data_IF_291860024353
#
_entry.id   IF_291860024353
#
_cell.length_a   1.000
_cell.length_b   1.000
_cell.length_c   1.000
_cell.angle_alpha   90.00
_cell.angle_beta   90.00
_cell.angle_gamma   90.00
#
_symmetry.space_group_name_H-M   'P 1'
#
loop_
_entity.id
_entity.type
_entity.pdbx_description
1 polymer ?
#
# COMPACT_ATOMS: atom_id res chain seq x y z
N UNK A 1 -9.74 -11.93 -28.71
CA UNK A 1 -10.09 -11.46 -27.41
C UNK A 1 -10.28 -12.82 -26.61
N UNK A 2 -10.06 -13.77 -26.09
CA UNK A 2 -10.61 -14.78 -25.48
C UNK A 2 -11.72 -13.90 -24.66
N UNK A 3 -12.81 -14.84 -24.12
CA UNK A 3 -13.56 -14.24 -23.12
C UNK A 3 -13.01 -14.23 -21.59
N UNK A 4 -12.20 -15.12 -21.64
CA UNK A 4 -11.07 -15.22 -20.36
C UNK A 4 -10.12 -13.71 -19.95
N UNK A 5 -9.66 -13.48 -20.98
CA UNK A 5 -9.00 -12.19 -21.04
C UNK A 5 -9.72 -10.89 -20.85
N UNK A 6 -11.32 -11.00 -20.97
CA UNK A 6 -12.07 -10.20 -21.07
C UNK A 6 -12.30 -10.10 -19.43
N UNK A 7 -12.71 -11.25 -19.07
CA UNK A 7 -13.03 -11.05 -17.66
C UNK A 7 -11.57 -11.26 -16.67
N UNK A 8 -10.35 -11.06 -16.96
CA UNK A 8 -9.07 -11.04 -16.29
C UNK A 8 -9.22 -9.43 -16.30
N UNK A 9 -9.55 -8.35 -17.44
CA UNK A 9 -9.26 -6.99 -17.82
C UNK A 9 -10.52 -6.13 -16.52
N UNK A 10 -11.66 -7.19 -16.25
CA UNK A 10 -13.13 -5.99 -15.92
C UNK A 10 -12.16 -5.29 -14.45
N UNK A 11 -11.59 -5.75 -13.68
CA UNK A 11 -11.24 -4.90 -12.73
C UNK A 11 -10.61 -3.27 -13.57
N UNK A 12 -9.98 -3.71 -14.46
CA UNK A 12 -9.23 -2.32 -14.64
C UNK A 12 -10.07 -1.79 -15.48
N UNK A 13 -10.98 -2.25 -16.03
CA UNK A 13 -12.27 -1.16 -17.01
C UNK A 13 -13.11 -0.67 -15.87
N UNK A 14 -13.21 -1.13 -14.87
CA UNK A 14 -14.67 -0.44 -13.85
C UNK A 14 -13.39 0.62 -13.01
N UNK A 15 -12.32 0.30 -13.07
CA UNK A 15 -11.59 1.29 -12.03
C UNK A 15 -11.18 2.35 -13.50
N UNK A 16 -10.60 2.09 -14.60
CA UNK A 16 -10.56 3.67 -15.52
C UNK A 16 -11.85 4.42 -15.89
N UNK A 17 -13.49 3.64 -15.58
CA UNK A 17 -13.91 4.18 -15.78
C UNK A 17 -15.00 5.25 -14.47
N UNK A 18 -14.49 4.34 -13.18
CA UNK A 18 -14.33 5.11 -11.45
C UNK A 18 -13.42 6.69 -11.71
N UNK A 19 -12.43 6.35 -12.50
CA UNK A 19 -11.30 7.03 -12.13
C UNK A 19 -11.64 8.29 -12.84
N UNK A 20 -12.24 7.79 -14.51
CA UNK A 20 -12.75 9.10 -15.15
C UNK A 20 -13.96 10.21 -14.64
N UNK A 21 -15.02 9.57 -14.09
CA UNK A 21 -15.96 9.94 -13.51
C UNK A 21 -15.45 10.60 -12.24
N UNK A 22 -14.76 10.30 -11.01
CA UNK A 22 -14.33 11.20 -9.73
C UNK A 22 -13.49 12.22 -10.83
N UNK A 23 -12.33 12.40 -11.71
CA UNK A 23 -11.82 13.23 -11.92
C UNK A 23 -12.67 13.99 -12.92
N UNK A 24 -13.92 13.98 -13.60
CA UNK A 24 -14.74 14.40 -14.69
C UNK A 24 -15.83 15.59 -13.37
N UNK A 25 -15.89 14.57 -12.31
CA UNK A 25 -16.59 15.54 -10.77
C UNK A 25 -15.87 16.46 -10.41
N UNK A 26 -14.61 16.15 -10.36
CA UNK A 26 -13.43 17.66 -9.90
C UNK A 26 -13.54 18.67 -10.66
N UNK A 27 -13.57 18.67 -11.82
CA UNK A 27 -13.61 19.74 -13.11
C UNK A 27 -14.70 19.85 -13.50
N UNK A 28 -15.77 18.91 -13.44
CA UNK A 28 -17.26 19.82 -13.69
C UNK A 28 -17.59 20.48 -12.63
N UNK A 29 -17.76 20.37 -11.75
CA UNK A 29 -18.48 20.82 -10.40
C UNK A 29 -18.05 22.20 -9.72
N UNK A 30 -18.66 23.47 -9.82
CA UNK A 30 -18.65 24.89 -9.60
C UNK A 30 -18.66 24.72 -7.67
N UNK A 31 -19.09 23.38 -7.10
CA UNK A 31 -19.59 23.79 -5.67
C UNK A 31 -18.11 23.02 -4.96
N UNK A 32 -18.00 23.33 -4.24
CA UNK A 32 -16.38 22.90 -3.25
C UNK A 32 -17.07 21.87 -2.73
N UNK A 33 -17.50 21.03 -2.00
CA UNK A 33 -17.98 20.12 -1.30
C UNK A 33 -18.08 18.96 -2.49
N UNK A 34 -18.76 19.24 -3.84
CA UNK A 34 -19.28 18.37 -4.52
C UNK A 34 -17.39 18.04 -5.83
N UNK A 35 -16.82 18.91 -5.53
CA UNK A 35 -15.51 19.00 -5.67
C UNK A 35 -14.24 17.75 -5.04
N UNK A 36 -14.84 18.00 -3.85
CA UNK A 36 -13.95 17.09 -2.72
C UNK A 36 -14.52 15.67 -2.81
N UNK A 37 -16.53 15.61 -2.77
CA UNK A 37 -16.76 14.01 -3.16
C UNK A 37 -16.07 13.72 -4.47
N UNK A 38 -16.06 14.33 -5.66
CA UNK A 38 -14.99 13.63 -6.73
C UNK A 38 -13.94 13.37 -6.48
N UNK A 39 -13.53 13.92 -5.99
CA UNK A 39 -11.60 13.78 -5.21
C UNK A 39 -11.64 12.92 -3.96
N UNK A 40 -12.27 12.02 -3.60
CA UNK A 40 -12.62 10.88 -2.79
C UNK A 40 -13.20 9.96 -3.50
N UNK A 41 -13.82 10.14 -5.19
CA UNK A 41 -14.27 8.68 -5.41
C UNK A 41 -13.04 8.17 -6.48
N UNK A 42 -12.34 9.65 -6.53
CA UNK A 42 -10.92 9.39 -7.59
C UNK A 42 -9.69 8.79 -6.65
N UNK A 43 -9.50 9.59 -5.71
CA UNK A 43 -8.60 8.09 -4.55
C UNK A 43 -8.93 7.25 -3.93
N UNK A 44 -10.18 6.99 -4.02
CA UNK A 44 -10.90 5.26 -4.49
C UNK A 44 -10.35 4.38 -5.21
N UNK A 45 -10.60 5.07 -6.67
CA UNK A 45 -10.49 4.23 -7.85
C UNK A 45 -8.50 3.96 -7.96
N UNK A 46 -7.89 5.15 -7.77
CA UNK A 46 -6.46 5.08 -7.71
C UNK A 46 -5.98 3.36 -6.82
N UNK A 47 -6.89 3.55 -5.66
CA UNK A 47 -6.61 2.18 -4.33
C UNK A 47 -7.13 1.05 -5.25
N UNK A 48 -8.12 0.82 -5.43
CA UNK A 48 -8.23 0.14 -6.52
C UNK A 48 -7.81 -0.70 -8.02
N UNK A 49 -7.19 0.25 -8.21
CA UNK A 49 -6.17 0.03 -9.56
C UNK A 49 -4.88 -0.62 -8.43
N UNK A 50 -4.24 -0.62 -7.40
CA UNK A 50 -3.12 -0.37 -6.96
C UNK A 50 -3.15 -2.03 -6.50
N UNK A 51 -4.89 -2.08 -5.95
CA UNK A 51 -5.09 -4.12 -5.55
C UNK A 51 -4.98 -4.74 -6.49
N UNK A 52 -5.60 -4.27 -7.62
CA UNK A 52 -5.72 -4.87 -8.71
C UNK A 52 -4.16 -5.69 -9.55
N UNK A 53 -3.37 -4.48 -9.46
CA UNK A 53 -1.66 -4.75 -10.49
C UNK A 53 -1.64 -5.23 -9.04
N UNK A 54 -1.28 -5.94 -7.59
CA UNK A 54 -0.93 -6.00 -6.80
C UNK A 54 -1.36 -7.82 -6.46
N UNK A 55 -2.49 -8.20 -6.99
CA UNK A 55 -3.34 -9.17 -6.19
C UNK A 55 -2.30 -10.67 -7.24
N UNK A 56 -1.86 -11.64 -6.40
CA UNK A 56 -1.65 -12.88 -7.03
C UNK A 56 -2.28 -13.66 -6.56
N UNK A 57 -2.89 -14.55 -7.65
CA UNK A 57 -3.99 -15.52 -7.19
C UNK A 57 -2.24 -16.87 -6.37
N UNK A 58 -3.54 -17.08 -5.45
CA UNK A 58 -2.97 -18.46 -4.29
C UNK A 58 -1.74 -17.85 -3.51
N UNK A 59 -1.73 -16.50 -3.53
CA UNK A 59 -0.73 -15.81 -2.40
C UNK A 59 -1.49 -15.97 -0.94
N UNK A 60 0.16 -15.97 -0.08
CA UNK A 60 -1.01 -15.83 1.35
C UNK A 60 -0.21 -14.16 1.88
N UNK A 61 -0.59 -13.84 3.10
CA UNK A 61 0.10 -12.57 3.75
C UNK A 61 1.68 -12.75 4.21
N UNK A 62 2.49 -11.24 4.15
CA UNK A 62 3.61 -11.62 3.91
C UNK A 62 3.80 -12.01 5.01
N UNK A 63 3.58 -12.78 6.01
CA UNK A 63 4.04 -13.04 7.89
C UNK A 63 5.03 -14.40 7.82
N UNK A 64 6.00 -14.24 8.29
CA UNK A 64 6.90 -15.62 8.58
C UNK A 64 5.98 -16.35 9.88
N UNK A 65 5.29 -17.51 9.57
CA UNK A 65 4.88 -18.29 10.83
C UNK A 65 5.53 -18.90 12.03
N UNK A 66 5.37 -18.48 12.80
CA UNK A 66 5.83 -18.79 14.23
C UNK A 66 7.11 -19.83 14.20
N UNK A 67 6.19 -20.68 13.33
CA UNK A 67 7.10 -22.62 13.49
C UNK A 67 7.68 -22.56 13.04
N UNK A 68 8.21 -21.64 11.42
CA UNK A 68 8.78 -21.69 11.00
C UNK A 68 10.50 -20.95 11.31
N UNK A 69 9.69 -19.65 11.76
CA UNK A 69 10.69 -18.80 12.56
C UNK A 69 11.95 -19.35 14.02
N UNK A 70 10.50 -20.52 14.54
CA UNK A 70 11.15 -21.17 15.85
C UNK A 70 12.14 -22.25 15.35
N UNK A 71 11.69 -22.89 14.32
CA UNK A 71 12.87 -23.93 13.71
C UNK A 71 14.54 -23.34 13.36
N UNK A 72 14.47 -22.43 12.33
CA UNK A 72 15.53 -21.25 11.41
C UNK A 72 16.11 -21.24 13.14
N UNK A 73 15.55 -20.84 14.52
CA UNK A 73 16.49 -20.48 15.74
C UNK A 73 17.25 -21.24 16.10
N UNK A 74 16.82 -22.35 16.26
CA UNK A 74 17.66 -24.14 16.61
C UNK A 74 18.76 -24.31 15.54
N UNK A 75 18.96 -23.69 14.75
CA UNK A 75 20.25 -24.61 13.58
C UNK A 75 21.20 -23.81 14.21
N UNK A 76 21.45 -22.48 15.25
CA UNK A 76 23.13 -21.77 14.91
C UNK A 76 23.87 -22.08 16.55
N UNK A 77 23.33 -22.81 17.13
CA UNK A 77 24.32 -23.03 17.99
C UNK A 77 25.13 -24.51 18.55
N UNK A 78 25.73 -24.68 17.44
CA UNK A 78 26.77 -25.72 17.47
C UNK A 78 28.10 -25.11 17.27
N UNK A 79 28.41 -24.53 18.33
CA UNK A 79 30.08 -23.83 18.34
C UNK A 79 30.59 -24.86 19.12
N UNK A 80 32.09 -25.55 18.15
CA UNK A 80 32.73 -26.26 18.16
C UNK A 80 33.67 -26.73 19.66
N UNK A 81 33.77 -28.18 20.15
CA UNK A 81 34.53 -28.36 20.89
C UNK A 81 34.93 -30.12 20.57
N UNK A 82 35.33 -30.28 19.91
CA UNK A 82 36.26 -31.48 20.02
C UNK A 82 38.04 -31.88 19.82
N UNK A 83 38.21 -32.18 21.44
CA UNK A 83 39.42 -32.76 21.59
C UNK A 83 40.01 -34.26 21.00
N UNK A 84 40.88 -33.76 20.23
CA UNK A 84 41.70 -35.22 19.96
C UNK A 84 42.31 -36.27 20.96
N UNK A 85 42.32 -37.66 20.74
CA UNK A 85 43.47 -38.06 20.93
C UNK A 85 42.70 -39.91 20.49
N UNK A 86 43.67 -40.46 19.50
CA UNK A 86 45.11 -40.52 19.56
C UNK A 86 45.03 -42.52 19.20
N UNK A 87 45.94 -43.24 18.26
CA UNK A 87 46.10 -43.67 17.92
C UNK A 87 45.78 -45.43 18.36
N UNK A 88 45.58 -46.57 17.65
CA UNK A 88 46.28 -47.65 17.32
C UNK A 88 46.01 -48.63 16.31
N UNK A 89 46.78 -48.83 15.71
CA UNK A 89 46.72 -49.61 14.14
C UNK A 89 45.95 -51.52 14.46
N UNK A 90 45.12 -51.88 13.15
CA UNK A 90 45.55 -53.41 13.20
C UNK A 90 44.50 -54.16 11.58
N UNK A 91 45.68 -54.36 11.41
CA UNK A 91 45.60 -54.71 9.46
C UNK A 91 44.49 -56.24 9.38
N UNK A 92 43.69 -55.72 8.48
CA UNK A 92 42.53 -56.87 7.39
C UNK A 92 41.48 -56.69 6.28
N UNK A 93 41.93 -56.31 5.25
CA UNK A 93 41.28 -57.23 4.15
C UNK A 93 39.67 -56.77 4.25
N UNK A 94 39.65 -56.48 2.47
CA UNK A 94 38.76 -56.42 1.83
C UNK A 94 37.45 -55.25 1.84
N UNK A 95 37.81 -54.17 0.72
CA UNK A 95 36.51 -53.44 -0.25
C UNK A 95 35.52 -54.14 -0.62
N UNK A 96 34.48 -53.74 0.24
CA UNK A 96 33.34 -52.66 -0.53
C UNK A 96 32.13 -51.70 0.85
N UNK A 97 32.64 -50.47 0.99
CA UNK A 97 31.78 -50.05 1.79
C UNK A 97 29.90 -50.55 2.10
N UNK A 98 29.53 -51.05 2.24
CA UNK A 98 28.10 -50.39 2.69
C UNK A 98 27.92 -49.62 4.54
N UNK A 99 27.49 -48.80 3.88
CA UNK A 99 27.49 -47.19 5.14
C UNK A 99 26.13 -47.58 5.24
N UNK A 100 25.89 -48.34 6.69
CA UNK A 100 24.84 -47.89 7.95
C UNK A 100 25.33 -46.88 8.48
N UNK A 101 24.86 -45.72 8.79
CA UNK A 101 25.48 -44.33 9.61
C UNK A 101 24.16 -43.38 9.06
N UNK A 102 22.83 -43.59 8.57
CA UNK A 102 22.37 -42.29 8.22
C UNK A 102 20.85 -42.65 9.18
N UNK A 103 20.60 -43.50 10.30
CA UNK A 103 19.12 -43.62 10.43
C UNK A 103 18.71 -42.61 11.73
N UNK A 104 19.69 -42.40 11.95
CA UNK A 104 19.21 -40.88 13.18
C UNK A 104 18.99 -39.99 12.95
N UNK A 105 19.20 -39.21 11.82
CA UNK A 105 18.61 -38.06 10.94
C UNK A 105 17.35 -38.07 10.42
N UNK A 106 16.80 -39.16 9.91
CA UNK A 106 15.72 -39.71 8.96
C UNK A 106 14.54 -39.49 9.29
N UNK A 107 14.74 -40.61 10.83
CA UNK A 107 13.43 -40.59 11.51
C UNK A 107 12.88 -39.61 12.25
N UNK A 108 13.73 -38.74 12.61
CA UNK A 108 13.06 -37.33 13.29
C UNK A 108 12.69 -36.43 12.38
N UNK A 109 12.94 -36.47 11.21
CA UNK A 109 12.61 -35.89 10.20
C UNK A 109 11.24 -35.97 9.93
N UNK A 110 11.38 -37.15 9.85
CA UNK A 110 9.33 -38.04 9.47
C UNK A 110 8.70 -37.89 10.37
N UNK A 111 9.14 -37.58 11.91
CA UNK A 111 7.79 -37.77 12.99
C UNK A 111 7.63 -36.22 12.75
N UNK A 112 8.32 -34.82 12.22
CA UNK A 112 7.90 -33.71 12.27
C UNK A 112 7.17 -33.40 11.16
N UNK A 113 7.44 -33.93 10.19
CA UNK A 113 6.58 -34.45 8.94
C UNK A 113 5.01 -35.36 9.49
N UNK A 114 5.03 -36.08 10.28
CA UNK A 114 3.33 -36.04 10.07
C UNK A 114 2.76 -35.40 11.08
N UNK A 115 3.51 -34.73 11.72
CA UNK A 115 2.84 -33.84 12.73
C UNK A 115 2.38 -32.47 11.67
N UNK A 116 2.78 -31.70 10.70
CA UNK A 116 2.79 -31.31 10.10
C UNK A 116 1.15 -31.46 8.63
N UNK A 117 1.31 -32.84 8.93
CA UNK A 117 -0.08 -33.52 8.10
C UNK A 117 -1.11 -33.22 7.96
N UNK A 118 -1.32 -32.80 9.63
CA UNK A 118 -2.86 -32.68 10.35
C UNK A 118 -3.48 -31.33 9.96
N UNK A 119 -2.17 -30.40 9.52
CA UNK A 119 -2.87 -29.14 9.15
C UNK A 119 -2.75 -28.68 7.82
N UNK A 120 -2.05 -29.48 7.14
CA UNK A 120 -2.14 -29.44 5.45
C UNK A 120 -2.94 -29.87 4.65
N UNK A 121 -4.08 -31.01 5.45
CA UNK A 121 -5.08 -31.28 4.65
C UNK A 121 -6.70 -30.40 4.88
N UNK A 122 -6.75 -29.10 5.69
CA UNK A 122 -7.38 -28.41 5.69
C UNK A 122 -7.61 -27.34 4.73
N UNK A 123 -6.12 -26.65 4.25
CA UNK A 123 -6.21 -25.55 3.47
C UNK A 123 -5.54 -26.12 1.93
N UNK A 124 -5.25 -27.51 1.38
CA UNK A 124 -4.92 -27.81 0.30
C UNK A 124 -3.82 -27.07 -0.34
N UNK A 125 -2.60 -26.12 0.17
CA UNK A 125 -1.65 -26.38 -0.18
C UNK A 125 -0.43 -27.02 -0.12
N UNK A 126 0.13 -27.28 -1.15
CA UNK A 126 1.22 -27.74 -1.30
C UNK A 126 2.34 -27.73 -0.89
N UNK A 127 3.10 -28.08 0.56
CA UNK A 127 3.77 -27.74 1.39
C UNK A 127 5.38 -26.96 1.07
N UNK A 128 5.04 -27.30 -0.72
CA UNK A 128 7.12 -27.28 -1.30
C UNK A 128 6.73 -26.06 -1.57
N UNK A 129 5.47 -24.52 -1.78
CA UNK A 129 5.58 -23.78 -2.54
C UNK A 129 4.44 -22.61 -2.10
N UNK A 130 4.86 -21.84 -0.97
CA UNK A 130 4.41 -21.01 -0.36
C UNK A 130 4.80 -19.48 -0.59
N UNK A 131 3.35 -19.24 -1.42
CA UNK A 131 3.18 -18.22 -2.36
C UNK A 131 3.27 -16.99 -1.89
N UNK A 132 4.25 -15.85 -1.41
CA UNK A 132 4.01 -14.60 -0.51
C UNK A 132 3.22 -13.78 -1.66
N UNK A 133 2.33 -12.61 -0.87
CA UNK A 133 1.39 -11.65 -1.92
C UNK A 133 2.83 -10.31 -1.78
N UNK A 134 2.50 -9.54 -3.39
CA UNK A 134 3.40 -8.45 -2.76
C UNK A 134 3.21 -7.87 -2.12
N UNK A 135 4.89 -7.64 -1.03
CA UNK A 135 4.29 -6.45 0.13
C UNK A 135 4.33 -4.84 -0.36
N UNK A 136 4.56 -4.35 -1.73
CA UNK A 136 4.87 -3.03 -2.12
C UNK A 136 3.10 -2.62 -1.90
N UNK A 137 1.76 -3.18 -2.68
CA UNK A 137 1.15 -2.55 -2.52
C UNK A 137 0.29 -2.47 -1.15
N UNK A 138 0.42 -3.53 -0.42
CA UNK A 138 -0.08 -3.64 1.09
C UNK A 138 0.06 -2.00 1.58
N UNK A 139 1.65 -1.65 1.69
CA UNK A 139 2.24 -0.19 2.46
C UNK A 139 1.92 0.76 1.71
N UNK A 140 1.90 0.59 0.57
CA UNK A 140 1.51 1.94 -0.15
C UNK A 140 0.04 2.62 -0.27
N UNK A 141 -0.68 1.55 -0.12
CA UNK A 141 -1.89 1.70 0.42
C UNK A 141 -2.29 2.67 1.76
N UNK A 142 -1.44 1.46 2.43
CA UNK A 142 -2.05 2.42 4.34
C UNK A 142 -1.48 3.76 3.90
N UNK A 143 0.04 3.73 3.73
CA UNK A 143 0.77 5.10 3.25
C UNK A 143 -0.73 6.12 2.75
N UNK A 144 -1.07 5.88 1.51
CA UNK A 144 -2.45 6.73 1.04
C UNK A 144 -3.70 6.43 1.69
N UNK A 145 -3.91 6.12 2.42
CA UNK A 145 -5.23 5.94 3.08
C UNK A 145 -5.21 7.10 3.95
N UNK A 146 -4.16 7.16 4.69
CA UNK A 146 -3.57 8.25 6.00
C UNK A 146 -3.92 9.55 5.51
N UNK A 147 -2.86 9.68 4.10
CA UNK A 147 -2.76 10.57 3.75
C UNK A 147 -4.11 11.37 3.10
N UNK A 148 -5.22 10.52 2.23
CA UNK A 148 -5.67 11.13 1.59
C UNK A 148 -7.53 11.10 2.58
N UNK A 149 -7.35 10.70 3.91
CA UNK A 149 -8.25 11.07 5.26
C UNK A 149 -7.57 12.34 5.60
N UNK A 150 -6.25 12.64 5.64
CA UNK A 150 -5.46 13.93 6.10
C UNK A 150 -5.98 15.22 5.62
N UNK A 151 -5.86 15.05 3.90
CA UNK A 151 -6.15 15.57 3.07
C UNK A 151 -7.71 16.33 2.51
N UNK A 152 -8.55 15.46 2.49
CA UNK A 152 -9.76 15.12 2.78
C UNK A 152 -10.37 16.34 4.34
N UNK A 153 -10.04 15.68 5.51
CA UNK A 153 -10.16 16.34 6.66
C UNK A 153 -9.51 17.88 6.31
N UNK A 154 -8.33 18.20 5.88
CA UNK A 154 -8.02 19.45 5.63
C UNK A 154 -8.74 20.31 4.51
N UNK A 155 -8.92 19.88 3.89
CA UNK A 155 -9.81 20.00 2.12
C UNK A 155 -11.43 20.57 3.29
N UNK A 156 -11.86 19.93 4.17
CA UNK A 156 -13.72 19.98 4.53
C UNK A 156 -13.00 20.86 5.67
N UNK A 157 -11.78 21.20 6.37
CA UNK A 157 -11.51 22.48 7.26
C UNK A 157 -12.09 23.92 6.39
N UNK A 158 -11.26 23.81 5.67
CA UNK A 158 -10.69 25.07 4.83
C UNK A 158 -12.01 25.53 3.89
N UNK A 159 -13.45 24.47 3.31
CA UNK A 159 -14.33 24.47 3.14
C UNK A 159 -15.14 25.13 3.73
N UNK A 160 -15.23 24.31 4.98
CA UNK A 160 -16.38 25.47 6.27
C UNK A 160 -15.37 27.03 6.81
N UNK A 161 -14.12 26.76 6.45
CA UNK A 161 -14.07 28.10 6.48
C UNK A 161 -14.06 29.30 5.45
N UNK A 162 -14.10 28.71 4.42
CA UNK A 162 -14.31 30.04 3.25
C UNK A 162 -15.98 30.02 3.49
N UNK A 163 -17.01 29.02 3.77
CA UNK A 163 -17.96 29.38 4.22
C UNK A 163 -18.62 30.55 5.18
N UNK A 164 -17.45 30.42 6.31
CA UNK A 164 -17.60 31.36 7.38
C UNK A 164 -17.53 32.84 7.20
N UNK A 165 -16.27 33.07 6.18
CA UNK A 165 -15.62 34.07 5.34
C UNK A 165 -16.99 34.31 4.22
N UNK A 166 -16.87 33.76 3.74
CA UNK A 166 -17.96 34.21 2.19
C UNK A 166 -19.11 33.98 2.45
N UNK A 167 -19.88 32.81 3.34
CA UNK A 167 -21.62 32.67 3.53
C UNK A 167 -21.80 31.64 2.15
N UNK A 168 -20.81 31.24 1.39
CA UNK A 168 -21.28 30.04 0.05
C UNK A 168 -19.92 29.35 0.14
N UNK A 169 -20.29 28.20 -0.75
CA UNK A 169 -19.95 27.20 -0.78
C UNK A 169 -19.31 26.95 -2.25
N UNK A 170 -20.43 27.77 -3.32
CA UNK A 170 -20.45 27.83 -4.27
C UNK A 170 -18.83 28.68 -5.16
N UNK A 171 -18.26 28.34 -5.82
CA UNK A 171 -16.82 28.70 -5.96
C UNK A 171 -17.19 30.18 -6.83
N UNK A 172 -18.40 30.02 -7.98
CA UNK A 172 -18.65 31.43 -8.47
C UNK A 172 -19.25 32.64 -7.99
N UNK A 173 -19.48 32.43 -7.20
CA UNK A 173 -20.55 33.62 -6.36
C UNK A 173 -18.65 33.92 -5.11
N UNK A 174 -17.94 32.87 -4.61
CA UNK A 174 -16.79 33.65 -3.91
C UNK A 174 -15.95 34.34 -5.47
N UNK A 175 -15.94 33.83 -6.17
CA UNK A 175 -15.03 34.56 -7.60
C UNK A 175 -15.46 36.00 -7.71
N UNK A 176 -17.22 35.90 -7.83
CA UNK A 176 -17.63 37.21 -8.08
C UNK A 176 -17.25 38.45 -6.72
N UNK A 177 -17.70 37.74 -5.79
CA UNK A 177 -17.37 38.53 -4.29
C UNK A 177 -15.84 39.74 -4.15
N UNK A 178 -15.12 38.06 -4.35
CA UNK A 178 -13.87 38.56 -4.64
C UNK A 178 -13.00 39.38 -5.77
N UNK A 179 -13.92 39.66 -6.46
CA UNK A 179 -13.70 40.71 -7.88
C UNK A 179 -14.24 41.84 -7.91
N UNK A 180 -15.31 42.34 -6.98
CA UNK A 180 -16.20 43.25 -6.39
C UNK A 180 -15.50 44.17 -5.45
N UNK A 181 -15.20 43.29 -4.63
CA UNK A 181 -13.97 43.99 -3.48
C UNK A 181 -12.48 44.79 -4.04
N UNK A 182 -11.92 43.74 -5.50
CA UNK A 182 -10.55 43.93 -5.61
C UNK A 182 -11.30 45.34 -6.90
N UNK A 183 -12.02 45.79 -7.17
CA UNK A 183 -12.80 46.20 -8.33
C UNK A 183 -13.43 48.10 -7.09
N UNK A 184 -13.28 47.81 -6.14
CA UNK A 184 -14.17 48.91 -5.44
C UNK A 184 -12.59 49.58 -4.63
N UNK A 185 -11.39 48.45 -3.82
CA UNK A 185 -10.05 48.62 -3.76
C UNK A 185 -9.56 49.89 -4.53
N UNK A 186 -9.40 49.40 -5.84
CA UNK A 186 -8.89 50.07 -7.22
C UNK A 186 -9.52 51.57 -7.24
N UNK A 187 -10.59 51.72 -7.30
CA UNK A 187 -11.50 52.90 -6.97
C UNK A 187 -11.46 53.99 -5.86
N UNK A 188 -10.97 52.96 -4.67
CA UNK A 188 -10.68 54.20 -3.75
C UNK A 188 -9.27 54.26 -3.78
N UNK A 189 -8.59 53.50 -4.59
CA UNK A 189 -6.73 53.84 -4.77
C UNK A 189 -6.62 55.10 -5.58
N UNK A 190 -7.36 55.18 -6.72
CA UNK A 190 -7.49 56.34 -7.66
C UNK A 190 -8.22 57.53 -7.37
N UNK A 191 -9.47 57.54 -6.32
CA UNK A 191 -9.87 58.32 -5.97
C UNK A 191 -8.81 59.64 -4.87
N UNK A 192 -7.85 58.73 -4.18
CA UNK A 192 -7.02 58.80 -3.27
C UNK A 192 -5.92 59.55 -4.08
N UNK A 193 -5.32 59.46 -4.96
CA UNK A 193 -4.57 59.59 -5.98
C UNK A 193 -4.85 61.32 -6.64
N UNK A 194 -5.92 60.87 -6.86
CA UNK A 194 -7.05 62.18 -7.59
C UNK A 194 -7.12 63.35 -6.70
N UNK A 195 -7.10 62.62 -5.15
CA UNK A 195 -7.76 63.93 -4.30
C UNK A 195 -6.28 64.55 -3.63
N UNK A 196 -5.18 63.39 -3.73
CA UNK A 196 -3.81 64.65 -3.04
C UNK A 196 -3.20 64.74 -4.73
N UNK A 197 -3.40 65.62 -5.34
CA UNK A 197 -2.17 66.53 -6.46
C UNK A 197 -1.41 67.44 -5.72
N UNK A 198 -0.12 66.33 -5.91
CA UNK A 198 1.14 67.59 -5.07
C UNK A 198 1.55 67.81 -4.25
N UNK A 199 2.40 66.77 -2.97
CA UNK A 199 2.86 66.60 -2.07
C UNK A 199 4.45 66.96 -2.72
N UNK A 200 4.67 66.20 -3.81
CA UNK A 200 6.08 66.05 -4.06
C UNK A 200 6.59 67.44 -5.11
N UNK A 201 6.42 68.71 -4.98
CA UNK A 201 6.55 69.77 -5.83
C UNK A 201 6.80 71.08 -5.24
N UNK A 202 7.68 70.69 -3.75
CA UNK A 202 8.81 72.19 -3.55
C UNK A 202 10.48 71.30 -2.99
#
# INVERSE_FOLDING_TARGET
MTMVQALGLYNYWVVVFLMMTGFYIVIARRNLIKSILGLNIFQTSVFLLYISMGKIDGATAPIVPPDIAAAAAHHGDHHSDHHGHGEHAGHGVVDHGVDHGVDGATEIAHEAAHSATGYVAMTGIDAENIVYSNPLPSVLMLTAIVVGIATTALALALIVRVREDYGTVEEDEILQINQEEWAAGRERAAKKKKASPGVSAR
#
